data_IF_501567992724
#
_entry.id   IF_501567992724
#
_cell.length_a   1.000
_cell.length_b   1.000
_cell.length_c   1.000
_cell.angle_alpha   90.00
_cell.angle_beta   90.00
_cell.angle_gamma   90.00
#
_symmetry.space_group_name_H-M   'P 1'
#
loop_
_entity.id
_entity.type
_entity.pdbx_description
1 polymer ?
#
# COMPACT_ATOMS: atom_id res chain seq x y z
N UNK A 1 -18.37 -0.03 4.46
CA UNK A 1 -19.09 -0.96 3.91
C UNK A 1 -20.51 -0.83 4.73
N UNK A 2 -21.95 -0.62 3.68
CA UNK A 2 -22.77 -0.94 4.74
C UNK A 2 -23.28 -2.67 5.37
N UNK A 3 -24.12 -2.73 6.71
CA UNK A 3 -23.73 -4.05 7.16
C UNK A 3 -23.96 -5.48 6.36
N UNK A 4 -24.90 -5.47 5.68
CA UNK A 4 -24.66 -6.49 4.58
C UNK A 4 -23.92 -6.51 3.17
N UNK A 5 -23.70 -5.10 3.35
CA UNK A 5 -22.77 -4.82 2.00
C UNK A 5 -23.44 -4.77 0.65
N UNK A 6 -24.82 -4.47 0.87
CA UNK A 6 -25.71 -4.47 -0.48
C UNK A 6 -26.50 -2.54 0.16
N UNK A 7 -25.69 -1.84 0.50
CA UNK A 7 -26.33 -0.29 1.13
C UNK A 7 -25.40 0.43 0.11
N UNK A 8 -24.14 0.05 -0.02
CA UNK A 8 -23.26 0.46 -0.63
C UNK A 8 -22.52 -0.43 -1.79
N UNK A 9 -22.33 -0.10 -2.75
CA UNK A 9 -21.61 -0.95 -3.71
C UNK A 9 -20.18 -0.88 -3.34
N UNK A 10 -19.36 -1.78 -3.29
CA UNK A 10 -17.55 -2.31 -3.10
C UNK A 10 -17.12 -1.70 -3.93
N UNK A 11 -16.18 -1.11 -3.50
CA UNK A 11 -14.74 0.32 -4.26
C UNK A 11 -14.78 0.05 -5.31
N UNK A 12 -14.67 -1.83 -5.75
CA UNK A 12 -14.21 -1.82 -7.37
C UNK A 12 -15.47 -1.72 -8.31
N UNK A 13 -16.99 -1.27 -7.49
CA UNK A 13 -18.40 -1.00 -8.73
C UNK A 13 -18.64 0.45 -8.31
N UNK A 14 -17.26 1.07 -7.82
CA UNK A 14 -17.57 2.26 -8.07
C UNK A 14 -17.23 3.38 -9.22
N UNK A 15 -16.55 2.62 -10.07
CA UNK A 15 -15.99 3.51 -11.05
C UNK A 15 -14.45 2.73 -11.29
N UNK A 16 -13.89 3.45 -12.28
CA UNK A 16 -12.67 3.40 -12.93
C UNK A 16 -11.61 4.74 -12.82
N UNK A 17 -11.02 5.10 -11.26
CA UNK A 17 -10.29 6.57 -11.15
C UNK A 17 -9.70 6.83 -11.92
N UNK A 18 -9.09 7.60 -12.41
CA UNK A 18 -7.71 7.95 -12.81
C UNK A 18 -6.37 7.88 -12.24
N UNK A 19 -6.81 8.38 -10.65
CA UNK A 19 -5.77 8.17 -10.27
C UNK A 19 -6.26 7.39 -8.22
N UNK A 20 -5.84 6.58 -7.76
CA UNK A 20 -5.75 6.67 -6.30
C UNK A 20 -4.49 7.43 -5.65
N UNK A 21 -4.63 7.29 -4.30
CA UNK A 21 -3.86 7.58 -2.98
C UNK A 21 -4.57 6.69 -2.31
N UNK A 22 -3.03 6.13 -2.24
CA UNK A 22 -2.95 5.09 -0.69
C UNK A 22 -1.83 5.29 0.26
N UNK A 23 -2.33 6.57 0.91
CA UNK A 23 -1.49 7.22 2.13
C UNK A 23 -1.20 6.42 3.40
N UNK A 24 -0.12 5.67 3.72
CA UNK A 24 -0.13 5.33 4.87
C UNK A 24 -0.89 3.94 5.29
N UNK A 25 -1.95 3.33 4.02
CA UNK A 25 -2.85 2.18 4.54
C UNK A 25 -2.05 1.10 4.50
N UNK A 26 -1.00 0.95 3.75
CA UNK A 26 -0.44 -0.55 3.31
C UNK A 26 -0.07 -1.31 4.57
N UNK A 27 0.39 -0.39 5.50
CA UNK A 27 0.56 -1.15 6.98
C UNK A 27 0.01 -1.83 7.52
N UNK A 28 -1.17 -1.26 7.74
CA UNK A 28 -2.52 -1.46 8.13
C UNK A 28 -2.93 -2.69 7.54
N UNK A 29 -2.79 -2.79 6.29
CA UNK A 29 -3.32 -3.74 5.47
C UNK A 29 -2.35 -4.89 5.48
N UNK A 30 -1.04 -4.96 5.36
CA UNK A 30 0.08 -5.51 5.76
C UNK A 30 -0.19 -6.77 7.35
N UNK A 31 0.33 -5.81 8.09
CA UNK A 31 0.25 -6.05 9.84
C UNK A 31 -0.96 -6.11 10.57
N UNK A 32 -1.69 -5.32 10.14
CA UNK A 32 -3.24 -6.24 10.95
C UNK A 32 -4.19 -7.00 10.54
N UNK A 33 -4.01 -6.47 8.90
CA UNK A 33 -4.86 -7.51 8.14
C UNK A 33 -4.28 -8.95 7.31
N UNK A 34 -3.43 -8.88 7.95
CA UNK A 34 -2.29 -9.68 6.97
C UNK A 34 -2.48 -9.95 5.41
N UNK A 35 -2.62 -9.05 4.70
CA UNK A 35 -2.87 -8.96 3.05
C UNK A 35 -1.48 -8.39 2.84
N UNK A 36 -0.96 -9.35 1.66
CA UNK A 36 0.16 -9.28 1.45
C UNK A 36 0.67 -8.23 0.26
N UNK A 37 2.03 -7.12 0.36
CA UNK A 37 2.04 -6.42 -0.18
C UNK A 37 1.91 -6.06 -1.86
N UNK A 38 2.17 -7.70 -2.20
CA UNK A 38 2.07 -7.82 -3.38
C UNK A 38 0.31 -7.91 -4.39
N UNK A 39 -0.56 -8.15 -3.19
CA UNK A 39 -1.94 -8.25 -3.60
C UNK A 39 -2.41 -7.09 -3.38
N UNK A 40 -1.70 -6.47 -2.46
CA UNK A 40 -2.45 -4.98 -2.25
C UNK A 40 -2.03 -4.22 -3.87
N UNK A 41 -1.02 -4.49 -4.25
CA UNK A 41 -0.40 -3.52 -5.73
C UNK A 41 -0.96 -3.79 -6.66
N UNK A 42 -1.64 -5.52 -6.82
CA UNK A 42 -2.21 -5.90 -7.39
C UNK A 42 -3.79 -5.25 -7.79
N UNK A 43 -4.08 -5.60 -6.67
CA UNK A 43 -5.55 -4.21 -6.66
C UNK A 43 -5.50 -2.91 -6.89
N UNK A 44 -4.65 -2.38 -6.43
CA UNK A 44 -4.39 -1.22 -7.23
C UNK A 44 -3.88 -0.94 -8.48
N UNK A 45 -3.10 -2.20 -9.26
CA UNK A 45 -3.37 -1.96 -10.90
C UNK A 45 -4.07 -1.89 -11.79
N UNK A 46 -5.18 -2.61 -11.06
CA UNK A 46 -6.50 -3.28 -11.54
C UNK A 46 -7.55 -2.08 -11.41
N UNK A 47 -7.12 -1.22 -10.55
CA UNK A 47 -8.17 -0.05 -10.05
C UNK A 47 -7.72 0.98 -10.84
N UNK A 48 -6.74 1.39 -11.24
CA UNK A 48 -6.18 2.86 -11.29
C UNK A 48 -5.13 2.56 -12.27
N UNK A 49 -4.96 3.87 -13.51
CA UNK A 49 -3.53 3.95 -13.90
C UNK A 49 -2.45 4.36 -13.26
N UNK A 50 -3.24 5.38 -12.35
CA UNK A 50 -1.90 6.32 -11.61
C UNK A 50 -2.28 5.77 -10.18
N UNK A 51 -1.22 5.88 -9.33
CA UNK A 51 -0.84 5.53 -8.18
C UNK A 51 -0.03 6.23 -7.44
N UNK A 52 -0.21 7.37 -6.05
CA UNK A 52 0.09 7.89 -5.05
C UNK A 52 0.46 7.30 -4.29
N UNK A 53 1.34 6.70 -3.45
CA UNK A 53 1.36 5.53 -2.50
C UNK A 53 2.77 5.93 -1.65
N UNK A 54 2.44 5.82 0.40
CA UNK A 54 2.77 6.24 1.13
C UNK A 54 3.42 4.99 1.75
N UNK A 55 4.49 4.21 1.59
CA UNK A 55 5.48 3.80 2.26
C UNK A 55 5.91 3.77 3.67
N UNK A 56 5.39 3.29 4.60
CA UNK A 56 6.08 3.71 6.07
C UNK A 56 7.39 2.79 6.21
N UNK A 57 8.47 2.95 6.79
CA UNK A 57 9.34 1.83 6.45
C UNK A 57 9.12 1.08 8.16
N UNK A 58 10.15 0.05 8.53
CA UNK A 58 10.19 -0.55 9.74
C UNK A 58 10.43 0.01 11.03
N UNK A 59 11.11 1.11 10.97
CA UNK A 59 11.27 2.36 11.93
C UNK A 59 9.86 3.78 12.21
N UNK A 60 9.25 3.21 11.35
CA UNK A 60 7.79 4.20 11.29
C UNK A 60 7.39 3.65 13.18
N UNK A 61 6.61 4.95 13.77
CA UNK A 61 6.46 4.71 15.09
C UNK A 61 4.95 3.65 14.97
N UNK A 62 4.08 3.69 13.77
CA UNK A 62 2.67 3.17 13.94
C UNK A 62 3.02 2.01 13.32
N UNK A 63 4.21 1.63 12.50
CA UNK A 63 4.47 0.02 11.73
C UNK A 63 5.52 -0.39 13.11
N UNK A 64 6.03 0.07 14.05
CA UNK A 64 6.66 -0.76 15.45
C UNK A 64 5.07 -1.01 16.43
N UNK A 65 4.29 0.25 16.35
CA UNK A 65 2.87 -0.43 17.08
C UNK A 65 2.35 -1.41 16.85
N UNK A 66 2.23 -1.60 15.46
CA UNK A 66 1.22 -2.76 14.91
C UNK A 66 1.95 -4.22 14.68
N UNK A 67 3.66 -3.98 14.95
CA UNK A 67 4.33 -4.81 15.46
C UNK A 67 4.08 -5.68 16.72
N UNK A 68 4.12 -4.68 17.81
CA UNK A 68 4.22 -5.21 19.34
C UNK A 68 3.87 -6.70 19.74
N UNK A 69 2.72 -6.94 19.26
CA UNK A 69 2.01 -7.88 19.76
C UNK A 69 2.11 -9.49 18.58
N UNK A 70 2.51 -9.01 17.29
CA UNK A 70 3.29 -10.14 16.77
C UNK A 70 4.29 -10.93 16.82
N UNK A 71 4.59 -12.15 16.08
CA UNK A 71 5.53 -12.97 16.28
C UNK A 71 6.31 -12.26 15.39
N UNK A 72 7.80 -12.65 15.50
CA UNK A 72 9.26 -12.44 14.96
C UNK A 72 9.05 -12.89 13.75
N UNK A 73 10.00 -12.57 12.44
CA UNK A 73 9.53 -13.37 11.02
C UNK A 73 8.11 -13.34 10.67
N UNK A 74 7.27 -12.72 10.60
CA UNK A 74 5.71 -12.81 10.10
C UNK A 74 5.65 -11.84 8.95
N UNK A 75 6.62 -10.62 9.61
CA UNK A 75 6.36 -9.48 8.50
C UNK A 75 7.96 -8.78 7.98
N UNK A 76 8.42 -9.48 7.46
CA UNK A 76 10.05 -9.30 7.43
C UNK A 76 9.98 -9.00 5.34
N UNK A 77 9.16 -9.69 4.93
CA UNK A 77 9.13 -8.80 3.72
C UNK A 77 8.41 -7.58 4.00
N UNK A 78 7.66 -6.73 5.18
CA UNK A 78 6.88 -5.64 5.06
C UNK A 78 8.19 -4.81 4.91
N UNK A 79 9.55 -4.75 4.33
CA UNK A 79 9.96 -3.93 3.72
C UNK A 79 10.39 -2.67 2.70
N UNK A 80 11.40 -1.94 2.66
CA UNK A 80 11.55 -0.94 1.53
C UNK A 80 11.99 -1.43 0.42
N UNK A 81 12.98 -2.26 0.46
CA UNK A 81 13.10 -2.98 -0.70
C UNK A 81 12.34 -4.15 -1.47
N UNK A 82 11.82 -4.95 -0.47
CA UNK A 82 10.50 -5.86 -1.23
C UNK A 82 9.56 -5.11 -1.82
N UNK A 83 9.15 -3.95 -1.00
CA UNK A 83 8.01 -2.68 -1.54
C UNK A 83 8.20 -2.50 -3.16
N UNK A 84 9.58 -1.51 -3.16
CA UNK A 84 10.15 -1.13 -3.97
C UNK A 84 10.04 -2.28 -5.21
N UNK A 85 10.85 -3.62 -5.01
CA UNK A 85 10.69 -4.69 -6.28
C UNK A 85 9.23 -4.88 -6.61
N UNK A 86 8.24 -5.14 -5.59
CA UNK A 86 6.77 -5.43 -5.89
C UNK A 86 6.21 -3.79 -7.06
N UNK A 87 6.80 -2.87 -6.69
CA UNK A 87 6.13 -1.56 -7.04
C UNK A 87 6.35 -1.69 -8.46
N UNK A 88 7.87 -1.79 -8.86
CA UNK A 88 8.35 -2.09 -10.18
C UNK A 88 8.10 -2.96 -10.98
N UNK A 89 7.95 -3.77 -10.82
CA UNK A 89 7.14 -5.14 -11.55
C UNK A 89 5.73 -5.23 -11.95
N UNK A 90 5.15 -3.53 -11.16
CA UNK A 90 3.51 -3.41 -11.34
C UNK A 90 3.68 -1.79 -12.22
N UNK A 91 4.00 -1.35 -11.95
CA UNK A 91 4.19 0.17 -12.19
C UNK A 91 5.51 0.88 -12.93
N UNK A 92 5.44 1.71 -13.39
CA UNK A 92 7.02 2.60 -13.59
C UNK A 92 6.84 3.93 -12.16
N UNK A 93 8.02 3.99 -11.64
CA UNK A 93 7.62 5.15 -10.98
C UNK A 93 8.02 6.46 -11.44
N UNK A 94 7.20 7.58 -11.30
CA UNK A 94 7.51 8.87 -11.78
C UNK A 94 8.09 9.62 -11.07
N UNK A 95 7.68 9.66 -10.00
CA UNK A 95 8.75 10.46 -8.45
C UNK A 95 8.86 9.33 -7.40
N UNK A 96 9.69 10.00 -6.71
CA UNK A 96 10.06 9.23 -5.40
C UNK A 96 10.34 10.46 -4.01
N UNK A 97 9.88 10.67 -2.85
CA UNK A 97 10.21 11.67 -2.03
C UNK A 97 10.26 10.86 -0.42
N UNK A 98 11.39 10.87 -0.18
CA UNK A 98 11.39 10.50 1.48
C UNK A 98 11.20 11.84 1.99
N UNK A 99 9.66 11.55 3.53
CA UNK A 99 9.06 12.71 3.96
C UNK A 99 10.19 13.21 5.03
N UNK A 100 9.72 14.17 5.40
CA UNK A 100 10.55 14.83 6.66
C UNK A 100 10.88 14.08 8.09
N UNK A 101 9.46 12.64 7.65
CA UNK A 101 9.81 12.13 8.97
C UNK A 101 11.25 11.29 9.17
N UNK A 102 11.61 11.00 7.97
CA UNK A 102 12.76 10.45 7.48
C UNK A 102 12.31 8.77 7.75
N UNK A 103 11.31 8.00 7.73
CA UNK A 103 10.50 7.07 7.75
C UNK A 103 9.26 6.78 7.50
N UNK A 104 9.08 7.49 6.52
CA UNK A 104 8.22 7.49 5.12
C UNK A 104 8.32 7.56 4.18
N UNK A 105 8.14 6.78 3.03
CA UNK A 105 8.13 7.25 1.30
C UNK A 105 7.44 7.42 0.74
N UNK A 106 6.73 8.56 -0.33
CA UNK A 106 6.30 9.12 -1.32
C UNK A 106 6.27 8.34 -2.71
N UNK A 107 5.87 7.31 -2.81
CA UNK A 107 5.74 7.35 -4.64
C UNK A 107 4.74 7.85 -5.34
N UNK A 108 4.96 8.67 -6.66
CA UNK A 108 4.14 8.55 -7.76
C UNK A 108 4.44 7.50 -8.63
N UNK A 109 3.29 6.57 -9.01
CA UNK A 109 3.42 5.29 -10.06
C UNK A 109 2.63 5.61 -11.20
N UNK A 110 3.29 5.29 -12.49
CA UNK A 110 1.77 4.89 -13.43
C UNK A 110 1.77 3.24 -14.06
N UNK A 111 0.91 2.73 -13.74
CA UNK A 111 0.71 1.57 -14.45
C UNK A 111 1.52 1.27 -15.44
N UNK A 112 1.96 -0.20 -15.49
CA UNK A 112 2.95 -0.35 -17.12
C UNK A 112 1.86 -1.16 -17.54
N UNK A 113 2.08 -1.01 -19.28
CA UNK A 113 0.97 -1.46 -20.24
C UNK A 113 0.78 -3.37 -19.96
#
# INVERSE_FOLDING_TARGET
>A
MGWRGQERPGIFHRGKPDIVMALAVIHHMAITFHVPLASQLDMFRDLTPELIIEMPHADDPMVRKLLTNKRDGIHDDFNLDEFERLLTERFTIKSKMLLSSGTRTIYHAVRKG
#
